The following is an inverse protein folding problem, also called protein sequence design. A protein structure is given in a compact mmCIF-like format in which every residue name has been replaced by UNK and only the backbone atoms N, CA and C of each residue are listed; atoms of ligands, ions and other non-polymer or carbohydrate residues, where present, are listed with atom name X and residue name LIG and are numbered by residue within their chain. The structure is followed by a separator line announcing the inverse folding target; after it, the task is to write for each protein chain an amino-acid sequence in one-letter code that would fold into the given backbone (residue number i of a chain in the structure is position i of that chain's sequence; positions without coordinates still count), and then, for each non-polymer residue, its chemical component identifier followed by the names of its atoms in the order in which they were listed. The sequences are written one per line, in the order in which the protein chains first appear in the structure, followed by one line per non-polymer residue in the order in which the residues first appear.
data_IF_937130313333
#
_entry.id   IF_937130313333
#
_cell.length_a   1.000
_cell.length_b   1.000
_cell.length_c   1.000
_cell.angle_alpha   90.00
_cell.angle_beta   90.00
_cell.angle_gamma   90.00
#
_symmetry.space_group_name_H-M   'P 1'
#
loop_
_entity.id
_entity.type
_entity.pdbx_description
1 polymer ?
#
# COMPACT_ATOMS: atom_id res chain seq x y z
N UNK A 1 24.46 -29.96 -5.30
CA UNK A 1 23.22 -29.26 -4.70
C UNK A 1 22.34 -28.12 -5.27
N UNK A 2 21.60 -28.95 -6.64
CA UNK A 2 20.77 -27.80 -7.23
C UNK A 2 19.32 -27.08 -6.39
N UNK A 3 19.44 -26.05 -6.31
CA UNK A 3 18.54 -24.84 -5.38
C UNK A 3 16.81 -26.08 -6.15
N UNK A 4 16.02 -26.30 -5.22
CA UNK A 4 14.65 -26.46 -5.90
C UNK A 4 14.04 -25.26 -6.27
N UNK A 5 14.08 -24.39 -7.03
CA UNK A 5 14.23 -22.91 -7.77
C UNK A 5 14.37 -23.27 -9.13
N UNK A 6 13.91 -24.48 -9.60
CA UNK A 6 13.86 -25.63 -10.59
C UNK A 6 12.98 -24.19 -11.76
N UNK A 7 13.96 -24.23 -12.78
CA UNK A 7 13.62 -23.62 -13.96
C UNK A 7 11.91 -22.84 -14.64
N UNK A 8 11.93 -21.97 -13.65
CA UNK A 8 10.74 -21.01 -14.35
C UNK A 8 11.10 -20.26 -15.16
N UNK A 9 10.78 -20.56 -16.41
CA UNK A 9 10.58 -19.50 -17.15
C UNK A 9 10.56 -18.20 -17.27
N UNK A 10 11.34 -17.05 -17.39
CA UNK A 10 10.60 -15.66 -17.26
C UNK A 10 9.96 -15.00 -18.28
N UNK A 11 8.81 -15.26 -18.17
CA UNK A 11 7.64 -14.68 -18.93
C UNK A 11 7.10 -13.38 -18.36
N UNK A 12 6.50 -12.25 -19.26
CA UNK A 12 6.10 -10.97 -18.86
C UNK A 12 4.52 -11.64 -18.21
N UNK A 13 4.09 -11.22 -17.54
CA UNK A 13 2.58 -11.31 -16.84
C UNK A 13 2.02 -9.86 -16.25
N UNK A 14 0.62 -10.20 -16.27
CA UNK A 14 0.10 -9.37 -15.43
C UNK A 14 -1.02 -9.51 -14.59
N UNK A 15 -0.59 -9.12 -13.09
CA UNK A 15 -1.24 -10.27 -12.12
C UNK A 15 -2.76 -9.34 -11.73
N UNK A 16 -3.61 -9.72 -11.93
CA UNK A 16 -4.74 -9.13 -11.50
C UNK A 16 -5.28 -9.64 -9.99
N UNK A 17 -6.22 -9.14 -9.39
CA UNK A 17 -6.96 -8.88 -8.30
C UNK A 17 -7.77 -8.15 -7.88
N UNK A 18 -9.06 -9.37 -7.78
CA UNK A 18 -10.16 -8.89 -7.47
C UNK A 18 -10.56 -7.45 -6.28
N UNK A 19 -11.66 -6.88 -5.87
CA UNK A 19 -12.05 -6.50 -4.10
C UNK A 19 -12.24 -7.71 -3.67
N UNK A 20 -12.44 -8.89 -3.82
CA UNK A 20 -12.85 -10.05 -2.95
C UNK A 20 -12.05 -10.89 -2.93
N UNK A 21 -10.87 -10.41 -3.53
CA UNK A 21 -9.31 -11.00 -3.53
C UNK A 21 -9.19 -12.36 -3.64
N UNK A 22 -9.99 -12.35 -5.35
CA UNK A 22 -9.15 -13.70 -6.07
C UNK A 22 -8.42 -12.97 -7.14
N UNK A 23 -7.38 -13.99 -7.37
CA UNK A 23 -5.90 -13.21 -7.87
C UNK A 23 -5.57 -14.33 -9.01
N UNK A 24 -5.02 -14.52 -10.09
CA UNK A 24 -4.77 -14.60 -11.25
C UNK A 24 -3.19 -13.95 -11.95
N UNK A 25 -2.86 -14.49 -12.45
CA UNK A 25 -1.58 -13.87 -13.59
C UNK A 25 -2.38 -13.83 -15.59
N UNK A 26 -2.46 -13.12 -16.08
CA UNK A 26 -2.23 -13.22 -17.26
C UNK A 26 -1.35 -12.59 -18.14
N UNK A 27 -1.30 -13.37 -19.23
CA UNK A 27 -0.25 -13.37 -20.37
C UNK A 27 -0.05 -11.77 -20.63
N UNK A 28 1.43 -11.43 -20.76
CA UNK A 28 1.75 -10.09 -20.91
C UNK A 28 1.74 -8.93 -20.10
N UNK A 29 2.18 -8.40 -20.08
CA UNK A 29 1.86 -7.05 -19.75
C UNK A 29 1.21 -6.18 -20.34
N UNK A 30 -0.62 -5.69 -19.98
CA UNK A 30 -1.44 -5.42 -20.01
C UNK A 30 -1.36 -4.23 -20.06
N UNK A 31 -2.01 -3.46 -20.69
CA UNK A 31 -1.86 -1.82 -20.55
C UNK A 31 -3.60 -1.06 -19.87
N UNK A 32 -4.37 -1.71 -20.43
CA UNK A 32 -5.24 -1.67 -20.29
C UNK A 32 -6.80 -2.84 -19.36
N UNK A 33 -7.30 -2.67 -18.17
CA UNK A 33 -7.46 -3.64 -17.38
C UNK A 33 -8.64 -3.44 -17.75
N UNK A 34 -9.58 -2.55 -18.14
CA UNK A 34 -11.04 -2.17 -17.87
C UNK A 34 -12.15 -3.07 -18.25
N UNK A 35 -11.12 -4.01 -19.11
CA UNK A 35 -12.10 -5.12 -20.04
C UNK A 35 -12.28 -6.54 -19.36
N UNK A 36 -11.36 -6.93 -18.31
CA UNK A 36 -10.87 -7.90 -17.51
C UNK A 36 -12.22 -8.00 -16.74
N UNK A 37 -12.72 -9.52 -17.02
CA UNK A 37 -14.45 -9.70 -16.43
C UNK A 37 -13.34 -10.47 -14.83
N UNK A 38 -14.30 -10.66 -14.06
CA UNK A 38 -14.19 -10.70 -13.01
C UNK A 38 -15.76 -11.30 -12.44
N UNK A 39 -15.58 -12.30 -11.16
CA UNK A 39 -17.03 -12.66 -10.87
C UNK A 39 -17.71 -12.10 -10.69
N UNK A 40 -19.09 -12.66 -10.52
CA UNK A 40 -20.36 -11.72 -10.54
C UNK A 40 -20.56 -11.26 -9.08
N UNK A 41 -20.67 -9.67 -9.40
CA UNK A 41 -20.94 -9.01 -8.07
C UNK A 41 -19.46 -8.71 -7.54
N UNK A 42 -18.54 -8.85 -8.38
CA UNK A 42 -17.22 -8.75 -7.98
C UNK A 42 -16.31 -7.43 -8.88
N UNK A 43 -15.15 -7.39 -8.70
CA UNK A 43 -14.53 -5.79 -9.31
C UNK A 43 -13.12 -6.14 -9.31
N UNK A 44 -12.14 -5.71 -10.72
CA UNK A 44 -11.29 -5.20 -10.28
C UNK A 44 -10.58 -4.10 -9.13
N UNK A 45 -9.03 -4.50 -8.30
CA UNK A 45 -8.94 -3.94 -7.84
C UNK A 45 -7.29 -3.38 -7.71
N UNK A 46 -6.91 -4.60 -7.82
CA UNK A 46 -4.99 -4.45 -8.43
C UNK A 46 -4.70 -5.10 -9.91
N UNK A 47 -3.69 -4.17 -10.28
CA UNK A 47 -3.56 -4.73 -12.13
C UNK A 47 -2.08 -4.60 -11.64
N UNK A 48 -0.82 -5.57 -11.63
CA UNK A 48 0.67 -5.43 -11.62
C UNK A 48 1.01 -6.00 -12.75
N UNK A 49 2.52 -5.06 -13.03
CA UNK A 49 3.18 -5.68 -14.36
C UNK A 49 4.19 -6.60 -13.64
N UNK A 50 4.51 -7.83 -13.70
CA UNK A 50 5.27 -8.81 -13.30
C UNK A 50 5.90 -9.84 -14.27
N UNK A 51 6.93 -10.17 -14.07
CA UNK A 51 7.42 -11.57 -14.53
C UNK A 51 7.34 -13.00 -13.44
N UNK A 52 6.93 -14.07 -13.61
CA UNK A 52 6.66 -15.12 -13.32
C UNK A 52 7.68 -15.65 -12.48
N UNK A 53 8.89 -15.03 -12.56
CA UNK A 53 10.23 -15.26 -11.46
C UNK A 53 9.64 -14.44 -10.34
N UNK A 54 8.99 -13.02 -10.75
CA UNK A 54 8.93 -12.38 -9.65
C UNK A 54 7.72 -12.56 -8.19
N UNK A 55 8.34 -11.88 -7.12
CA UNK A 55 7.34 -12.65 -6.19
C UNK A 55 6.57 -10.94 -5.72
N UNK A 56 5.51 -11.25 -5.52
CA UNK A 56 4.55 -10.02 -4.27
C UNK A 56 4.80 -10.20 -3.20
N UNK A 57 4.61 -8.71 -2.59
CA UNK A 57 4.13 -8.73 -1.01
C UNK A 57 2.77 -8.27 -0.99
N UNK A 58 2.10 -9.24 -0.24
CA UNK A 58 0.67 -9.09 -0.20
C UNK A 58 0.21 -8.47 1.25
N UNK A 59 -0.37 -6.83 1.17
CA UNK A 59 -0.56 -6.30 2.16
C UNK A 59 -1.80 -6.70 3.07
N UNK A 60 -2.13 -7.27 4.24
CA UNK A 60 -3.15 -7.49 5.35
C UNK A 60 -3.70 -6.27 6.01
N UNK A 61 -5.12 -6.03 6.16
CA UNK A 61 -5.79 -4.99 6.99
C UNK A 61 -4.91 -5.95 8.55
N UNK A 62 -4.55 -6.68 8.85
CA UNK A 62 -4.21 -7.15 10.33
C UNK A 62 -2.85 -6.53 10.58
N UNK A 63 -2.06 -6.10 9.48
CA UNK A 63 -0.36 -5.92 9.91
C UNK A 63 0.34 -6.99 9.26
N UNK A 64 -0.32 -7.90 8.91
CA UNK A 64 1.30 -9.31 8.16
C UNK A 64 1.17 -8.75 6.73
N UNK A 65 2.59 -8.84 6.44
CA UNK A 65 2.98 -9.20 5.15
C UNK A 65 2.86 -10.89 4.70
N UNK A 66 2.29 -11.10 3.85
CA UNK A 66 2.70 -11.85 2.99
C UNK A 66 3.62 -12.18 1.56
N UNK A 67 4.26 -13.09 1.01
CA UNK A 67 4.93 -13.44 0.16
C UNK A 67 4.38 -14.64 -0.40
N UNK A 68 3.78 -13.95 -2.02
CA UNK A 68 3.44 -14.90 -3.06
C UNK A 68 4.43 -14.83 -4.32
N UNK A 69 4.96 -16.21 -4.64
CA UNK A 69 5.50 -16.02 -5.84
C UNK A 69 4.61 -16.34 -7.12
N UNK A 70 5.21 -15.29 -8.37
CA UNK A 70 3.94 -15.27 -9.12
C UNK A 70 3.68 -16.45 -10.45
N UNK A 71 4.82 -17.46 -9.85
CA UNK A 71 4.80 -19.11 -10.45
C UNK A 71 3.51 -19.75 -9.86
N UNK A 72 3.24 -19.16 -8.88
CA UNK A 72 2.00 -19.89 -8.29
C UNK A 72 0.66 -19.58 -8.60
N UNK A 73 0.86 -18.33 -9.17
CA UNK A 73 -0.98 -17.75 -9.81
C UNK A 73 -1.41 -18.62 -10.65
N UNK A 74 -2.69 -19.08 -10.78
CA UNK A 74 -3.59 -19.56 -11.76
C UNK A 74 -3.37 -18.62 -12.80
N UNK A 75 -3.46 -19.09 -13.97
CA UNK A 75 -3.41 -18.25 -15.54
C UNK A 75 -4.60 -18.79 -16.11
N UNK A 76 -4.23 -18.19 -17.49
CA UNK A 76 -5.24 -18.51 -18.62
C UNK A 76 -6.21 -17.85 -18.47
N UNK A 77 -7.58 -18.21 -19.05
CA UNK A 77 -8.91 -17.87 -18.98
C UNK A 77 -9.46 -17.85 -17.25
N UNK A 78 -8.65 -18.85 -16.53
CA UNK A 78 -9.42 -18.99 -15.20
C UNK A 78 -10.13 -17.50 -14.49
N UNK A 79 -11.20 -17.50 -13.59
CA UNK A 79 -11.57 -16.15 -13.08
C UNK A 79 -10.96 -15.81 -11.62
N UNK A 80 -9.24 -16.98 -11.58
CA UNK A 80 -8.39 -16.40 -10.61
C UNK A 80 -8.91 -17.51 -9.47
N UNK A 81 -8.63 -17.47 -8.37
CA UNK A 81 -8.27 -18.02 -6.87
C UNK A 81 -8.52 -16.94 -5.55
N UNK A 82 -8.84 -17.86 -4.27
CA UNK A 82 -9.21 -16.58 -3.47
C UNK A 82 -7.84 -17.12 -2.94
N UNK A 83 -7.15 -15.92 -2.32
CA UNK A 83 -6.21 -15.88 -1.52
C UNK A 83 -5.72 -16.86 -0.11
N UNK A 84 -6.66 -16.63 -0.04
CA UNK A 84 -6.85 -18.01 1.15
C UNK A 84 -6.17 -19.51 1.03
N UNK A 85 -6.11 -19.78 -0.26
CA UNK A 85 -5.68 -20.82 -1.23
C UNK A 85 -4.14 -20.87 -1.16
N UNK A 86 -3.49 -19.90 -1.53
CA UNK A 86 -2.30 -19.64 -1.50
C UNK A 86 -1.63 -19.50 -0.14
N UNK A 87 -2.26 -18.20 0.52
CA UNK A 87 -1.33 -17.67 1.77
C UNK A 87 -2.78 -18.48 2.56
N UNK A 88 -2.17 -18.49 4.19
CA UNK A 88 -3.02 -18.56 5.39
C UNK A 88 -3.82 -17.05 6.14
N UNK A 89 -4.19 -17.05 5.11
CA UNK A 89 -5.34 -15.44 4.58
C UNK A 89 -6.68 -15.98 5.69
N UNK A 90 -6.89 -15.59 6.67
CA UNK A 90 -8.43 -15.80 7.04
C UNK A 90 -9.38 -15.05 6.02
N UNK A 91 -10.37 -16.66 6.09
CA UNK A 91 -11.46 -16.32 4.95
C UNK A 91 -12.37 -15.43 5.56
N UNK A 92 -12.56 -14.81 6.34
CA UNK A 92 -12.99 -13.60 6.78
C UNK A 92 -12.75 -12.58 7.03
N UNK A 93 -11.17 -12.14 6.81
CA UNK A 93 -10.40 -10.96 6.58
C UNK A 93 -10.81 -10.57 5.99
N UNK A 94 -10.89 -8.90 5.91
CA UNK A 94 -11.08 -7.71 4.59
C UNK A 94 -10.15 -7.89 3.45
N UNK A 95 -9.67 -7.66 2.40
CA UNK A 95 -9.10 -7.82 1.52
C UNK A 95 -8.10 -7.22 1.57
N UNK A 96 -6.82 -7.38 0.68
CA UNK A 96 -5.38 -7.03 1.14
C UNK A 96 -5.30 -5.45 0.70
N UNK A 97 -4.88 -4.62 1.74
CA UNK A 97 -4.47 -3.29 2.00
C UNK A 97 -3.81 -2.65 0.45
N UNK A 98 -2.74 -3.67 -0.16
CA UNK A 98 -1.64 -3.51 -1.42
C UNK A 98 -1.31 -4.57 -1.67
N UNK A 99 -0.83 -4.78 -2.92
CA UNK A 99 0.00 -5.85 -3.41
C UNK A 99 0.88 -4.97 -4.46
N UNK A 100 2.05 -5.60 -3.66
CA UNK A 100 3.03 -4.86 -4.43
C UNK A 100 4.55 -5.62 -5.16
N UNK A 101 4.90 -5.84 -6.53
CA UNK A 101 5.82 -6.69 -6.42
C UNK A 101 6.86 -6.27 -5.47
N UNK A 102 7.75 -7.20 -5.02
CA UNK A 102 8.93 -7.03 -4.75
C UNK A 102 10.41 -7.44 -6.10
N UNK A 103 10.75 -5.98 -5.93
CA UNK A 103 11.73 -5.71 -7.00
C UNK A 103 13.25 -5.40 -6.07
N UNK A 104 12.98 -4.51 -4.89
CA UNK A 104 14.39 -3.91 -4.04
C UNK A 104 14.25 -3.98 -2.80
N UNK A 105 15.31 -4.86 -2.49
CA UNK A 105 15.41 -5.25 -0.80
C UNK A 105 15.66 -3.97 -0.23
N UNK A 106 15.71 -2.71 -0.64
CA UNK A 106 16.53 -1.21 -0.44
C UNK A 106 15.04 -0.37 -0.20
N UNK A 107 14.27 -0.85 -1.02
CA UNK A 107 13.00 -0.02 -1.06
C UNK A 107 12.48 0.39 0.31
N UNK A 108 12.00 1.57 0.42
CA UNK A 108 11.55 1.54 1.48
C UNK A 108 9.79 2.18 1.72
N UNK A 109 9.17 1.62 2.54
CA UNK A 109 7.60 1.93 2.18
C UNK A 109 7.25 2.41 3.96
N UNK A 110 6.18 3.45 3.67
CA UNK A 110 5.66 4.17 4.92
C UNK A 110 4.24 2.48 4.75
N UNK A 111 4.35 2.60 6.25
CA UNK A 111 2.92 2.01 7.01
C UNK A 111 2.35 2.28 7.91
N UNK A 112 0.74 2.58 7.56
CA UNK A 112 0.25 3.31 8.97
C UNK A 112 -1.29 3.03 8.75
N UNK A 113 -1.68 3.14 10.19
CA UNK A 113 -3.10 2.42 10.58
C UNK A 113 -4.06 3.18 10.58
N UNK A 114 -5.10 2.71 10.44
CA UNK A 114 -6.54 3.54 10.93
C UNK A 114 -6.37 4.74 11.82
N UNK A 115 -5.84 4.42 12.63
CA UNK A 115 -6.00 5.23 13.92
C UNK A 115 -4.38 6.21 13.84
N UNK A 116 -4.00 6.18 12.80
CA UNK A 116 -2.87 7.23 12.51
C UNK A 116 -1.36 6.95 13.94
N UNK A 117 -1.35 6.10 13.63
CA UNK A 117 0.34 5.50 13.50
C UNK A 117 0.57 4.85 12.72
N UNK A 118 2.23 5.43 12.36
CA UNK A 118 3.07 4.23 10.85
C UNK A 118 4.23 4.48 11.52
N UNK A 119 5.17 3.90 10.52
CA UNK A 119 6.73 3.93 10.73
C UNK A 119 6.96 3.72 9.19
N UNK A 120 8.32 3.70 9.04
CA UNK A 120 9.16 3.61 7.83
C UNK A 120 9.29 2.29 7.75
N UNK A 121 9.54 1.14 6.77
CA UNK A 121 9.93 -0.22 6.55
C UNK A 121 10.49 -0.57 5.62
N UNK A 122 11.92 -1.11 5.39
CA UNK A 122 12.78 -1.74 4.29
C UNK A 122 11.70 -2.88 3.99
N UNK A 123 11.50 -2.91 2.59
CA UNK A 123 11.17 -3.90 1.67
C UNK A 123 11.50 -5.37 2.03
N UNK A 124 12.68 -5.28 2.37
CA UNK A 124 13.66 -6.59 2.73
C UNK A 124 13.13 -7.12 4.24
N UNK A 125 12.82 -6.12 5.25
CA UNK A 125 12.13 -6.69 6.29
C UNK A 125 10.63 -7.25 6.55
N UNK A 126 10.50 -7.35 5.07
CA UNK A 126 8.67 -7.79 4.79
C UNK A 126 8.63 -9.33 4.19
N UNK A 127 9.63 -9.71 3.83
CA UNK A 127 9.97 -10.69 3.29
C UNK A 127 9.35 -11.90 4.29
N UNK A 128 8.27 -13.01 3.77
CA UNK A 128 8.00 -13.95 4.21
C UNK A 128 8.03 -15.48 3.67
N UNK A 129 8.80 -16.46 4.69
CA UNK A 129 9.02 -17.56 4.27
C UNK A 129 8.11 -18.62 4.44
N UNK A 130 7.18 -18.29 5.04
CA UNK A 130 6.08 -19.10 4.92
C UNK A 130 4.86 -18.35 5.04
N UNK A 131 3.84 -19.55 4.23
CA UNK A 131 2.29 -19.37 4.41
C UNK A 131 1.78 -18.21 5.25
N UNK A 132 2.68 -18.04 6.57
CA UNK A 132 1.62 -17.34 7.82
C UNK A 132 2.23 -15.79 7.57
N UNK A 133 2.80 -15.93 6.47
CA UNK A 133 3.05 -13.86 6.02
C UNK A 133 4.01 -13.88 7.73
N UNK A 134 4.74 -12.52 7.64
CA UNK A 134 5.12 -12.53 8.49
C UNK A 134 4.75 -10.65 9.72
N UNK A 135 4.54 -10.88 11.01
CA UNK A 135 3.75 -9.58 11.34
C UNK A 135 4.91 -8.16 11.32
N UNK A 136 4.24 -7.40 10.44
CA UNK A 136 5.03 -6.05 10.49
C UNK A 136 4.19 -5.02 11.43
N UNK A 137 3.21 -4.87 10.89
CA UNK A 137 2.77 -3.96 12.12
C UNK A 137 2.00 -4.37 13.38
N UNK A 138 2.34 -3.80 14.84
CA UNK A 138 1.36 -4.46 15.68
C UNK A 138 0.11 -3.46 15.91
N UNK A 139 -1.16 -4.76 16.17
CA UNK A 139 -2.60 -3.68 16.22
C UNK A 139 -3.09 -4.16 17.01
N UNK A 140 -4.12 -3.30 17.50
CA UNK A 140 -5.17 -3.60 18.82
C UNK A 140 -6.31 -3.87 18.18
N UNK A 141 -7.66 -4.62 19.00
CA UNK A 141 -8.05 -4.83 18.63
C UNK A 141 -9.08 -3.47 18.31
N UNK A 142 -9.96 -3.91 16.54
CA UNK A 142 -10.47 -2.80 15.86
C UNK A 142 -9.64 -1.67 15.19
N UNK A 143 -7.86 -1.94 15.30
CA UNK A 143 -7.38 -1.59 14.57
C UNK A 143 -6.25 -2.35 12.99
N UNK A 144 -6.68 -1.28 11.85
CA UNK A 144 -6.22 -1.94 10.94
C UNK A 144 -5.33 -1.31 10.12
N UNK A 145 -4.40 -1.53 9.14
CA UNK A 145 -3.38 -1.22 8.73
C UNK A 145 -4.24 -0.34 7.15
N UNK A 146 -4.09 0.58 7.27
CA UNK A 146 -5.02 1.61 6.41
C UNK A 146 -4.05 1.62 4.53
N UNK A 147 -2.99 2.27 5.75
CA UNK A 147 -1.90 2.78 3.89
C UNK A 147 -0.75 2.11 4.28
N UNK A 148 -0.33 1.97 2.94
CA UNK A 148 0.79 1.39 2.78
C UNK A 148 1.31 1.86 1.66
N UNK A 149 2.46 3.29 1.38
CA UNK A 149 3.21 4.29 0.61
C UNK A 149 4.26 3.84 -0.03
N UNK A 150 5.07 4.15 -1.29
CA UNK A 150 6.37 4.12 -1.21
C UNK A 150 7.00 5.26 -0.70
N UNK A 151 8.14 4.85 -0.88
CA UNK A 151 9.13 6.65 -0.43
C UNK A 151 10.20 6.53 -2.17
N UNK A 152 9.97 7.39 -2.47
CA UNK A 152 10.52 7.66 -3.41
C UNK A 152 11.43 8.07 -3.51
N UNK A 153 12.96 8.38 -4.43
CA UNK A 153 14.12 9.08 -3.99
C UNK A 153 13.64 10.39 -3.87
N UNK A 154 14.84 10.98 -2.83
CA UNK A 154 14.43 12.64 -2.55
C UNK A 154 13.36 12.85 -2.06
N UNK A 155 12.30 11.95 -1.34
CA UNK A 155 11.19 12.48 -0.65
C UNK A 155 11.87 12.75 0.79
N UNK A 156 11.43 13.85 1.22
CA UNK A 156 12.11 14.21 2.75
C UNK A 156 11.02 14.64 3.53
N UNK A 157 9.66 15.19 3.15
CA UNK A 157 8.55 15.30 4.26
C UNK A 157 7.29 13.85 3.54
N UNK A 158 6.33 13.94 4.96
CA UNK A 158 5.34 13.44 4.96
C UNK A 158 4.19 14.49 5.32
N UNK A 159 3.15 13.90 4.23
CA UNK A 159 1.83 14.39 4.73
C UNK A 159 0.56 13.65 5.05
N UNK A 160 -0.03 13.99 5.97
CA UNK A 160 -1.07 12.97 6.68
C UNK A 160 -2.00 13.95 6.80
N UNK A 161 -3.79 13.31 6.41
CA UNK A 161 -4.53 14.41 6.50
C UNK A 161 -5.45 13.37 7.18
N UNK A 162 -6.57 13.53 8.10
CA UNK A 162 -7.22 13.26 9.13
C UNK A 162 -8.54 13.06 8.46
N UNK A 163 -9.60 12.10 9.04
CA UNK A 163 -10.75 12.17 8.41
C UNK A 163 -11.88 13.80 8.76
N UNK A 164 -10.95 14.11 10.21
CA UNK A 164 -11.61 15.21 10.40
C UNK A 164 -10.99 16.30 9.70
N UNK A 165 -10.55 15.94 8.18
CA UNK A 165 -10.64 16.95 7.37
C UNK A 165 -8.87 18.20 8.44
N UNK A 166 -8.19 17.55 8.61
CA UNK A 166 -7.24 18.40 8.88
C UNK A 166 -5.57 18.01 8.28
N UNK A 167 -4.87 18.86 7.61
CA UNK A 167 -3.95 18.24 6.91
C UNK A 167 -2.46 18.66 7.53
N UNK A 168 -1.82 17.97 8.31
CA UNK A 168 0.04 18.52 9.09
C UNK A 168 0.37 17.86 8.40
N UNK A 169 1.55 18.42 8.00
CA UNK A 169 3.32 18.19 6.99
C UNK A 169 4.29 18.25 7.61
N UNK A 170 5.15 17.01 7.96
CA UNK A 170 6.35 16.82 8.53
C UNK A 170 7.22 16.16 8.15
N UNK A 171 8.62 16.45 8.88
CA UNK A 171 10.05 16.23 8.32
C UNK A 171 9.74 14.78 7.94
N UNK A 172 10.26 14.13 7.16
CA UNK A 172 10.41 12.30 6.85
C UNK A 172 11.21 12.09 8.13
N UNK A 173 12.52 12.45 8.49
CA UNK A 173 13.38 12.03 9.59
C UNK A 173 12.28 12.02 10.82
N UNK A 174 11.69 12.49 10.76
CA UNK A 174 10.79 11.88 12.44
C UNK A 174 10.01 10.70 12.54
N UNK A 175 9.91 9.91 11.25
CA UNK A 175 9.23 8.70 11.52
C UNK A 175 10.37 8.08 11.29
N UNK A 176 10.32 7.10 12.32
CA UNK A 176 11.41 5.75 13.08
C UNK A 176 11.00 4.83 11.48
N UNK A 177 12.34 4.41 10.99
CA UNK A 177 12.20 3.22 10.01
C UNK A 177 12.26 1.93 11.21
N UNK A 178 11.81 1.15 10.86
CA UNK A 178 11.32 -0.60 11.55
C UNK A 178 11.30 -1.21 11.12
N UNK A 179 11.69 -2.94 11.85
CA UNK A 179 11.53 -3.59 10.69
C UNK A 179 10.02 -4.39 11.34
N UNK A 180 9.80 -4.36 12.78
CA UNK A 180 8.29 -4.64 12.83
C UNK A 180 7.84 -3.49 14.33
N UNK A 181 6.80 -3.41 14.17
CA UNK A 181 6.01 -2.32 15.56
C UNK A 181 4.63 -2.07 15.69
N UNK A 182 4.50 -0.88 16.65
CA UNK A 182 2.77 -0.15 16.63
C UNK A 182 3.08 0.86 15.52
N UNK A 183 4.36 1.42 15.26
CA UNK A 183 4.52 2.81 15.32
C UNK A 183 4.09 4.27 15.67
N UNK A 184 4.48 5.72 15.15
CA UNK A 184 4.36 6.40 16.36
C UNK A 184 3.23 7.14 15.60
N UNK A 185 2.68 8.40 16.83
CA UNK A 185 1.73 8.64 15.88
C UNK A 185 1.74 9.63 14.84
N UNK A 186 1.35 9.99 14.03
CA UNK A 186 1.49 10.79 12.69
C UNK A 186 0.84 12.40 12.98
N UNK A 187 -0.47 12.19 13.47
CA UNK A 187 -1.28 12.95 14.02
C UNK A 187 -2.14 13.11 15.05
N UNK A 188 -2.40 14.05 15.68
CA UNK A 188 -3.12 13.90 16.88
C UNK A 188 -4.72 14.49 15.78
N UNK A 189 -5.52 13.47 16.07
CA UNK A 189 -6.68 13.50 15.79
C UNK A 189 -7.85 13.61 17.54
N UNK A 190 -8.46 14.82 17.21
CA UNK A 190 -9.99 14.95 18.28
C UNK A 190 -10.97 14.37 17.75
N UNK A 191 -10.87 14.01 16.51
CA UNK A 191 -12.21 12.82 16.37
C UNK A 191 -11.87 12.22 14.85
N UNK A 192 -12.16 10.69 15.10
CA UNK A 192 -12.01 10.01 13.76
C UNK A 192 -10.37 9.47 13.23
N UNK A 193 -9.64 9.66 12.30
CA UNK A 193 -8.58 8.45 12.50
C UNK A 193 -7.81 9.01 11.00
N UNK A 194 -6.76 8.81 10.68
CA UNK A 194 -6.08 8.94 9.18
C UNK A 194 -7.04 8.39 8.30
N UNK A 195 -7.06 9.70 7.72
CA UNK A 195 -7.45 9.52 6.29
C UNK A 195 -6.56 9.01 4.72
N UNK A 196 -5.48 9.90 4.85
CA UNK A 196 -5.18 9.40 3.67
C UNK A 196 -3.17 9.70 4.52
N UNK A 197 -2.24 9.46 4.13
CA UNK A 197 -0.86 9.57 4.57
C UNK A 197 0.06 9.72 2.34
N UNK A 198 0.95 9.93 2.58
CA UNK A 198 2.12 10.42 1.32
C UNK A 198 3.44 10.89 1.85
N UNK A 199 4.73 10.84 1.19
CA UNK A 199 5.58 11.00 1.05
C UNK A 199 5.51 12.13 -0.45
N UNK A 200 6.87 12.85 0.07
CA UNK A 200 6.57 14.09 -1.30
C UNK A 200 8.30 14.69 -0.68
N UNK A 201 8.82 15.26 -2.13
CA UNK A 201 9.54 16.59 -1.69
C UNK A 201 9.16 17.55 -1.28
N UNK A 202 9.43 18.06 -0.23
CA UNK A 202 9.31 19.99 0.35
C UNK A 202 9.25 20.61 -1.45
N UNK A 203 10.24 20.93 -1.87
CA UNK A 203 10.44 21.76 -2.64
C UNK A 203 9.72 21.44 -4.02
N UNK A 204 9.02 20.41 -4.45
CA UNK A 204 8.08 20.33 -5.46
C UNK A 204 6.81 20.88 -5.01
N UNK A 205 6.54 20.67 -3.93
CA UNK A 205 5.12 21.14 -3.27
C UNK A 205 4.06 19.92 -3.27
N UNK A 206 3.03 19.97 -2.38
CA UNK A 206 2.07 18.68 -2.06
C UNK A 206 1.11 18.91 -3.40
N UNK A 207 1.16 17.33 -3.81
CA UNK A 207 0.25 17.40 -5.11
C UNK A 207 -1.04 16.15 -4.40
N UNK A 208 -2.00 16.74 -5.46
CA UNK A 208 -3.62 15.16 -5.09
C UNK A 208 -3.86 15.73 -6.06
N UNK A 209 -4.90 14.37 -6.21
CA UNK A 209 -5.61 14.08 -7.67
C UNK A 209 -6.82 15.08 -6.77
N UNK A 210 -7.68 15.66 -8.15
CA UNK A 210 -9.07 16.27 -8.14
C UNK A 210 -9.21 15.71 -9.49
N UNK A 211 -10.20 14.53 -9.00
CA UNK A 211 -10.91 13.88 -10.48
C UNK A 211 -9.34 13.39 -11.73
N UNK A 212 -9.86 13.91 -12.69
CA UNK A 212 -8.55 13.53 -13.98
C UNK A 212 -7.31 14.54 -14.11
N UNK A 213 -7.68 15.58 -12.89
CA UNK A 213 -6.58 16.59 -12.57
C UNK A 213 -5.63 16.72 -11.40
N UNK A 214 -4.53 16.53 -11.48
CA UNK A 214 -3.21 16.61 -10.66
C UNK A 214 -3.23 18.04 -10.19
N UNK A 215 -3.45 18.13 -9.24
CA UNK A 215 -3.52 19.71 -8.35
C UNK A 215 -1.71 19.93 -7.54
N UNK A 216 -1.27 20.85 -7.28
CA UNK A 216 0.25 21.39 -6.97
C UNK A 216 -0.05 22.69 -5.56
N UNK A 217 0.25 22.36 -4.66
CA UNK A 217 0.63 23.65 -3.38
C UNK A 217 1.84 23.99 -3.59
N UNK A 218 2.65 24.96 -3.44
CA UNK A 218 3.51 24.85 -3.36
C UNK A 218 3.75 25.96 -2.24
N UNK A 219 2.43 26.63 -1.35
CA UNK A 219 2.67 27.79 -0.46
C UNK A 219 2.19 26.80 0.68
N UNK A 220 3.45 25.47 1.05
CA UNK A 220 3.05 24.81 1.50
C UNK A 220 3.39 24.76 3.39
N UNK A 221 4.12 26.24 3.42
CA UNK A 221 3.69 26.74 4.88
C UNK A 221 3.33 26.94 5.72
N UNK A 222 1.73 26.60 5.94
CA UNK A 222 0.39 26.88 6.82
C UNK A 222 0.42 25.62 7.23
N UNK A 223 0.88 24.13 6.51
CA UNK A 223 0.73 22.83 7.13
C UNK A 223 1.82 22.75 7.79
N UNK A 224 3.16 23.06 7.47
CA UNK A 224 4.27 22.65 8.07
C UNK A 224 4.29 22.64 9.90
N UNK A 225 4.89 21.66 10.09
CA UNK A 225 4.51 21.51 12.13
C UNK A 225 5.58 20.14 12.14
N UNK A 226 5.23 19.96 13.20
CA UNK A 226 5.92 18.50 13.74
C UNK A 226 4.84 17.75 14.02
N UNK A 227 5.66 16.30 13.61
CA UNK A 227 4.71 14.77 13.77
C UNK A 227 3.56 14.85 15.28
N UNK A 228 2.55 14.51 14.99
CA UNK A 228 1.66 14.31 16.21
C UNK A 228 1.04 15.71 16.50
N UNK A 229 1.47 16.53 15.99
CA UNK A 229 0.54 18.06 16.05
C UNK A 229 -0.80 17.74 15.57
N UNK A 230 -2.04 18.41 15.75
CA UNK A 230 -3.32 18.11 15.27
C UNK A 230 -3.47 18.71 13.70
N UNK A 231 -2.89 18.99 13.10
CA UNK A 231 -2.72 19.94 11.60
C UNK A 231 -3.83 20.79 11.66
N UNK A 232 -4.41 21.63 10.37
CA UNK A 232 -4.89 22.58 9.73
C UNK A 232 -6.12 22.19 8.83
N UNK A 233 -6.81 23.35 8.18
CA UNK A 233 -7.47 22.51 7.27
C UNK A 233 -6.93 22.69 6.01
N UNK A 234 -6.88 21.98 4.97
CA UNK A 234 -6.15 21.56 3.86
C UNK A 234 -6.22 22.89 2.76
N UNK A 235 -5.39 22.72 1.81
CA UNK A 235 -5.86 23.93 0.59
C UNK A 235 -6.82 23.76 0.19
N UNK A 236 -7.72 24.92 -0.36
CA UNK A 236 -9.02 24.94 -1.48
C UNK A 236 -8.52 24.40 -2.28
N UNK A 237 -10.00 23.64 -2.76
CA UNK A 237 -9.88 22.62 -3.80
C UNK A 237 -9.10 21.50 -3.51
N UNK A 238 -8.69 21.08 -1.96
CA UNK A 238 -8.28 19.41 -1.27
C UNK A 238 -9.71 18.79 -2.06
N UNK A 239 -9.27 17.09 -1.83
CA UNK A 239 -10.44 16.12 -2.49
C UNK A 239 -11.15 16.28 -1.27
N UNK A 240 -12.40 15.89 -1.26
CA UNK A 240 -13.77 15.98 -0.84
C UNK A 240 -13.50 14.56 0.10
N UNK A 241 -12.68 13.62 -0.32
CA UNK A 241 -12.82 11.90 0.29
C UNK A 241 -11.50 12.53 1.00
N UNK A 242 -10.97 13.11 1.63
CA UNK A 242 -9.73 13.14 2.58
C UNK A 242 -8.70 12.38 2.08
N UNK A 243 -8.68 11.72 0.71
CA UNK A 243 -7.46 11.06 -0.38
C UNK A 243 -6.53 11.97 -1.14
N UNK A 244 -5.41 12.14 -0.95
CA UNK A 244 -4.05 12.36 -2.15
C UNK A 244 -4.48 11.63 -4.05
N UNK A 245 -4.83 10.97 -3.57
CA UNK A 245 -4.83 10.21 -4.59
C UNK A 245 -6.74 9.37 -4.97
N UNK A 246 -7.03 9.42 -5.96
CA UNK A 246 -8.34 8.66 -6.40
C UNK A 246 -7.78 7.16 -6.36
N UNK A 247 -8.32 6.51 -5.43
CA UNK A 247 -8.35 4.83 -5.78
C UNK A 247 -9.33 4.85 -4.49
#
# INVERSE_FOLDING_TARGET
DVSPEAFVEKEPVTVVCSKKGWIRALKGHVQDTSDIKHRQGDEGRFSINAYTTDKLLVISPNGRVYTLGVDKLPGGRSQGEPLGLLLNWDPGAPPPVDIVPHRSPDQRWIIASNIGRGFVIQEKEMVAQTRNGRQVMNLNDSEQVLRFRPLSEGDDHVAVIGENRKLLLFPLDQLPEMSRGRGVLLQRYRDGGLSDIKAFKLGEGLTWQRGPQTRCEKDILPWLGNRAQSGRLPPSGFSRTNKFTDF
#
